data_IF_665907263990
#
_entry.id   IF_665907263990
#
_cell.length_a   1.000
_cell.length_b   1.000
_cell.length_c   1.000
_cell.angle_alpha   90.00
_cell.angle_beta   90.00
_cell.angle_gamma   90.00
#
_symmetry.space_group_name_H-M   'P 1'
#
loop_
_entity.id
_entity.type
_entity.pdbx_description
1 polymer ?
#
# COMPACT_ATOMS: atom_id res chain seq x y z
N UNK A 1 -2.67 -18.90 2.33
CA UNK A 1 -2.82 -19.79 3.13
C UNK A 1 -3.50 -21.13 3.28
N UNK A 2 -2.84 -22.17 2.60
CA UNK A 2 -3.43 -23.63 1.96
C UNK A 2 -3.35 -24.06 3.68
N UNK A 3 -4.79 -24.55 3.36
CA UNK A 3 -4.37 -25.89 4.54
C UNK A 3 -4.84 -26.85 3.76
N UNK A 4 -3.35 -27.83 4.28
CA UNK A 4 -3.63 -29.31 3.43
C UNK A 4 -4.08 -30.21 4.78
N UNK A 5 -5.56 -30.71 4.87
CA UNK A 5 -6.31 -31.52 5.70
C UNK A 5 -5.65 -32.97 5.20
N UNK A 6 -5.17 -33.68 6.23
CA UNK A 6 -4.68 -35.45 5.67
C UNK A 6 -5.92 -35.92 6.48
N UNK A 7 -6.68 -36.13 5.14
CA UNK A 7 -8.03 -37.11 6.23
C UNK A 7 -7.88 -38.25 6.55
N UNK A 8 -6.55 -38.89 6.79
CA UNK A 8 -6.12 -40.29 7.59
C UNK A 8 -5.62 -39.94 9.19
N UNK A 9 -5.22 -38.66 9.18
CA UNK A 9 -4.61 -38.34 10.58
C UNK A 9 -5.28 -36.73 11.42
N UNK A 10 -5.79 -36.20 10.41
CA UNK A 10 -6.83 -35.04 11.01
C UNK A 10 -6.05 -34.16 11.38
N UNK A 11 -4.50 -34.25 11.11
CA UNK A 11 -3.46 -33.07 11.53
C UNK A 11 -3.60 -32.04 10.44
N UNK A 12 -3.69 -31.07 10.42
CA UNK A 12 -4.26 -29.24 9.58
C UNK A 12 -2.58 -29.26 10.33
N UNK A 13 -2.07 -29.72 8.80
CA UNK A 13 -0.59 -28.93 8.40
C UNK A 13 -0.57 -27.66 8.06
N UNK A 14 -0.35 -26.23 8.71
CA UNK A 14 -0.41 -25.37 8.11
C UNK A 14 1.41 -25.29 8.04
N UNK A 15 1.44 -25.58 6.51
CA UNK A 15 2.45 -24.75 5.79
C UNK A 15 3.01 -23.52 5.74
N UNK A 16 2.94 -22.80 6.37
CA UNK A 16 4.05 -21.56 5.37
C UNK A 16 5.00 -21.54 5.17
N UNK A 17 5.18 -21.66 3.71
CA UNK A 17 6.38 -21.62 3.18
C UNK A 17 6.82 -20.25 3.24
N UNK A 18 7.96 -19.92 4.30
CA UNK A 18 8.12 -18.68 4.48
C UNK A 18 8.63 -18.39 2.94
N UNK A 19 8.33 -17.39 1.99
CA UNK A 19 8.88 -17.18 1.35
C UNK A 19 9.80 -16.01 1.39
N UNK A 20 11.07 -16.04 0.37
CA UNK A 20 12.48 -15.29 0.88
C UNK A 20 12.22 -13.97 1.81
N UNK A 21 12.39 -13.58 2.62
CA UNK A 21 12.50 -12.06 3.05
C UNK A 21 13.38 -11.43 2.30
N UNK A 22 12.63 -10.51 1.45
CA UNK A 22 13.10 -9.26 0.70
C UNK A 22 14.28 -8.21 1.11
N UNK A 23 14.76 -7.90 0.74
CA UNK A 23 15.93 -7.00 1.84
C UNK A 23 15.66 -5.84 1.27
N UNK A 24 14.65 -5.46 0.75
CA UNK A 24 14.09 -4.34 0.21
C UNK A 24 12.48 -4.22 0.45
N UNK A 25 11.42 -3.24 0.60
CA UNK A 25 10.63 -2.97 0.49
C UNK A 25 10.31 -2.66 -0.91
N UNK A 26 8.77 -1.79 -0.96
CA UNK A 26 8.26 -1.87 -2.62
C UNK A 26 7.13 -0.28 -2.31
N UNK A 27 7.03 0.69 -2.87
CA UNK A 27 6.38 1.42 -2.57
C UNK A 27 5.68 1.12 -4.03
N UNK A 28 4.32 1.06 -4.57
CA UNK A 28 3.60 1.26 -5.83
C UNK A 28 2.69 2.25 -5.53
N UNK A 29 2.48 3.38 -6.68
CA UNK A 29 1.79 4.57 -6.76
C UNK A 29 1.51 3.90 -7.72
N UNK A 30 -0.32 4.14 -7.93
CA UNK A 30 -1.60 4.12 -9.05
C UNK A 30 -1.67 5.22 -8.80
N UNK A 31 -1.76 5.86 -10.11
CA UNK A 31 -2.94 7.35 -10.68
C UNK A 31 -3.92 6.37 -11.83
N UNK A 32 -4.85 6.96 -11.44
CA UNK A 32 -6.02 7.06 -12.58
C UNK A 32 -7.03 8.46 -13.03
N UNK A 33 -7.08 8.24 -14.34
CA UNK A 33 -7.53 9.58 -14.62
C UNK A 33 -9.40 8.77 -15.04
N UNK A 34 -9.42 8.02 -14.59
CA UNK A 34 -11.00 7.16 -14.93
C UNK A 34 -10.89 6.05 -15.17
N UNK A 35 -12.47 5.75 -15.51
CA UNK A 35 -12.84 4.03 -15.00
C UNK A 35 -11.93 3.03 -15.57
N UNK A 36 -11.23 3.70 -17.43
CA UNK A 36 -10.62 2.78 -18.11
C UNK A 36 -9.29 2.01 -17.40
N UNK A 37 -8.80 2.92 -16.44
CA UNK A 37 -7.27 2.39 -15.97
C UNK A 37 -7.62 1.57 -14.39
N UNK A 38 -8.71 2.36 -14.12
CA UNK A 38 -9.50 1.77 -12.77
C UNK A 38 -9.85 0.47 -12.95
N UNK A 39 -10.60 0.40 -13.59
CA UNK A 39 -11.92 -0.80 -13.65
C UNK A 39 -10.70 -2.78 -14.13
N UNK A 40 -9.82 -2.15 -14.84
CA UNK A 40 -8.92 -3.03 -15.13
C UNK A 40 -7.46 -3.40 -14.17
N UNK A 41 -7.25 -3.36 -13.55
CA UNK A 41 -6.69 -3.32 -12.72
C UNK A 41 -6.83 -4.48 -11.36
N UNK A 42 -6.09 -5.27 -10.57
CA UNK A 42 -6.18 -5.70 -8.93
C UNK A 42 -5.14 -5.55 -8.57
N UNK A 43 -5.27 -4.87 -7.56
CA UNK A 43 -4.61 -4.70 -6.53
C UNK A 43 -4.18 -5.95 -5.50
N UNK A 44 -2.77 -6.36 -5.37
CA UNK A 44 -2.08 -7.66 -4.73
C UNK A 44 -1.26 -6.31 -2.83
N UNK A 45 -2.15 -6.97 -2.13
CA UNK A 45 -1.92 -6.25 -0.82
C UNK A 45 -1.61 -7.04 0.25
N UNK A 46 -0.23 -7.13 0.36
CA UNK A 46 0.54 -8.22 1.54
C UNK A 46 -0.09 -7.39 2.92
N UNK A 47 -0.09 -8.73 3.60
CA UNK A 47 0.04 -7.93 5.06
C UNK A 47 0.30 -6.86 5.38
N UNK A 48 0.17 -5.97 6.37
CA UNK A 48 1.06 -4.79 7.02
C UNK A 48 1.10 -3.85 6.33
N UNK A 49 1.10 -3.99 4.53
CA UNK A 49 0.74 -2.44 3.90
C UNK A 49 0.12 -1.57 4.31
N UNK A 50 0.74 -0.61 4.10
CA UNK A 50 -0.23 1.17 4.81
C UNK A 50 -0.70 1.16 3.01
N UNK A 51 -1.96 1.47 2.60
CA UNK A 51 -2.48 1.48 1.72
C UNK A 51 -3.02 3.29 1.82
N UNK A 52 -3.17 4.34 1.15
CA UNK A 52 -3.12 5.62 1.05
C UNK A 52 -4.04 5.85 -0.14
N UNK A 53 -5.26 6.14 0.01
CA UNK A 53 -5.85 6.90 -0.99
C UNK A 53 -6.23 8.61 -1.02
N UNK A 54 -5.90 8.80 -2.41
CA UNK A 54 -5.66 10.34 -2.08
C UNK A 54 -6.83 11.20 -3.68
N UNK A 55 -7.17 11.98 -4.42
CA UNK A 55 -7.93 12.32 -4.27
C UNK A 55 -7.62 13.77 -5.03
N UNK A 56 -7.75 14.36 -6.20
CA UNK A 56 -6.60 15.72 -6.84
C UNK A 56 -6.12 16.16 -5.63
N UNK A 57 -5.12 14.89 -5.09
CA UNK A 57 -4.09 15.57 -4.17
C UNK A 57 -4.46 15.08 -3.30
N UNK A 58 -5.41 15.49 -2.45
CA UNK A 58 -6.25 15.48 -1.38
C UNK A 58 -6.21 13.96 -0.47
N UNK A 59 -5.55 13.94 0.87
CA UNK A 59 -5.77 12.39 1.34
C UNK A 59 -7.24 12.44 1.61
N UNK A 60 -7.82 11.46 1.39
CA UNK A 60 -9.43 10.71 1.88
C UNK A 60 -9.12 10.25 2.53
N UNK A 61 -8.40 8.84 2.78
CA UNK A 61 -8.54 7.72 3.82
C UNK A 61 -6.65 7.21 3.72
N UNK A 62 -6.65 6.67 5.09
CA UNK A 62 -5.30 5.76 4.81
C UNK A 62 -5.49 4.43 6.11
N UNK A 63 -4.82 3.49 5.72
CA UNK A 63 -5.34 2.28 6.45
C UNK A 63 -4.11 1.32 6.45
N UNK A 64 -4.31 0.40 7.55
CA UNK A 64 -3.00 -0.56 7.54
C UNK A 64 -3.61 -1.93 7.35
N UNK A 65 -3.42 -2.60 6.21
CA UNK A 65 -3.61 -4.17 5.92
C UNK A 65 -3.61 -4.88 7.01
N UNK A 66 -4.65 -5.37 7.55
CA UNK A 66 -4.31 -6.58 8.06
C UNK A 66 -4.08 -7.41 7.95
N UNK A 67 -4.43 -8.17 6.93
CA UNK A 67 -4.47 -9.52 6.27
C UNK A 67 -3.99 -9.22 4.68
N UNK A 68 -3.44 -10.00 3.98
CA UNK A 68 -2.99 -10.19 2.88
C UNK A 68 -4.43 -10.34 1.87
N UNK A 69 -4.94 -9.55 0.38
CA UNK A 69 -5.84 -9.96 0.00
C UNK A 69 -5.28 -9.52 -1.60
N UNK A 70 -6.44 -10.07 -2.69
CA UNK A 70 -6.05 -9.81 -3.91
C UNK A 70 -7.24 -9.46 -4.40
N UNK A 71 -7.79 -7.88 -4.68
CA UNK A 71 -9.01 -7.44 -5.18
C UNK A 71 -8.98 -6.44 -6.14
N UNK A 72 -9.34 -6.70 -7.31
CA UNK A 72 -10.06 -5.57 -7.97
C UNK A 72 -9.87 -4.19 -7.71
N UNK A 73 -9.72 -3.19 -8.12
CA UNK A 73 -9.70 -1.12 -7.82
C UNK A 73 -10.91 -1.42 -6.66
N UNK A 74 -11.95 -1.17 -7.96
CA UNK A 74 -13.28 -1.25 -7.29
C UNK A 74 -13.56 -2.30 -6.04
N UNK A 75 -13.58 -3.16 -5.77
CA UNK A 75 -13.38 -4.01 -3.88
C UNK A 75 -12.90 -3.25 -3.21
N UNK A 76 -11.71 -3.01 -3.58
CA UNK A 76 -10.42 -1.89 -2.72
C UNK A 76 -10.70 -1.21 -2.38
N UNK A 77 -11.87 0.15 -3.01
CA UNK A 77 -12.53 1.26 -2.46
C UNK A 77 -13.66 0.83 -2.13
N UNK A 78 -14.60 -0.09 -2.42
CA UNK A 78 -15.58 -0.14 -1.46
C UNK A 78 -15.30 -1.14 -0.30
N UNK A 79 -13.79 -2.13 -0.11
CA UNK A 79 -13.62 -2.36 1.45
C UNK A 79 -13.64 -0.78 2.48
N UNK A 80 -12.93 0.12 1.72
CA UNK A 80 -12.56 1.32 2.68
C UNK A 80 -13.88 2.07 2.41
N UNK A 81 -14.55 1.64 2.26
CA UNK A 81 -15.99 2.91 2.41
C UNK A 81 -16.83 1.35 3.65
N UNK A 82 -17.10 0.35 3.47
CA UNK A 82 -17.35 -0.41 4.60
C UNK A 82 -16.47 -0.05 6.08
N UNK A 83 -14.95 -0.14 5.49
CA UNK A 83 -14.14 0.39 7.08
C UNK A 83 -14.61 1.63 7.72
N UNK A 84 -14.68 2.75 6.81
CA UNK A 84 -15.45 4.13 7.27
C UNK A 84 -16.90 4.16 7.63
N UNK A 85 -17.57 3.82 7.37
CA UNK A 85 -18.94 2.93 7.61
C UNK A 85 -19.17 2.57 8.76
N UNK A 86 -17.84 1.38 9.03
CA UNK A 86 -17.80 0.69 10.54
C UNK A 86 -17.21 1.62 11.66
N UNK A 87 -16.58 3.01 11.36
CA UNK A 87 -16.53 3.84 12.25
C UNK A 87 -17.34 4.67 12.52
N UNK A 88 -18.69 4.92 11.49
CA UNK A 88 -19.58 5.68 12.52
C UNK A 88 -20.22 5.81 13.81
N UNK A 89 -19.61 5.04 14.50
CA UNK A 89 -20.11 4.30 16.17
C UNK A 89 -20.93 6.09 17.20
N UNK A 90 -22.01 6.81 16.58
CA UNK A 90 -22.32 6.99 17.83
C UNK A 90 -22.98 8.87 17.43
N UNK A 91 -21.66 9.45 16.76
CA UNK A 91 -21.78 11.03 16.56
C UNK A 91 -21.41 10.86 15.10
N UNK A 92 -22.42 11.56 13.76
CA UNK A 92 -21.32 11.33 12.94
C UNK A 92 -20.53 11.94 12.52
N UNK A 93 -19.51 11.97 12.43
CA UNK A 93 -18.32 13.12 12.00
C UNK A 93 -18.78 13.78 10.23
N UNK A 94 -18.92 14.79 10.27
CA UNK A 94 -18.75 15.49 9.11
C UNK A 94 -16.97 15.24 7.99
N UNK A 95 -16.38 14.70 8.71
CA UNK A 95 -14.91 14.27 7.93
C UNK A 95 -14.93 12.83 7.58
N UNK A 96 -15.68 11.92 8.19
CA UNK A 96 -15.89 10.68 7.79
C UNK A 96 -16.95 10.88 6.54
N UNK A 97 -18.51 11.76 7.13
CA UNK A 97 -19.13 11.76 5.67
C UNK A 97 -18.18 11.82 4.37
N UNK A 98 -17.47 12.55 4.46
CA UNK A 98 -17.30 13.69 3.46
C UNK A 98 -15.98 12.72 2.80
N UNK A 99 -15.48 11.43 3.34
CA UNK A 99 -14.39 10.43 3.68
C UNK A 99 -15.21 9.41 2.31
N UNK A 100 -16.05 9.08 3.03
CA UNK A 100 -17.07 8.20 2.27
C UNK A 100 -17.84 8.42 0.79
N UNK A 101 -18.12 9.85 1.25
CA UNK A 101 -18.42 10.33 -0.09
C UNK A 101 -17.63 10.58 -1.59
N UNK A 102 -16.36 10.82 -1.16
CA UNK A 102 -15.27 11.08 -1.86
C UNK A 102 -15.10 9.68 -2.34
N UNK A 103 -15.16 8.61 -1.86
CA UNK A 103 -14.44 6.97 -1.56
C UNK A 103 -15.97 6.25 -3.05
N UNK A 104 -17.25 6.51 -2.32
CA UNK A 104 -18.41 6.77 -3.74
C UNK A 104 -18.02 7.04 -4.71
N UNK A 105 -17.56 8.36 -5.34
CA UNK A 105 -17.49 8.81 -5.98
C UNK A 105 -16.00 8.34 -6.74
N UNK A 106 -14.98 8.54 -6.57
CA UNK A 106 -13.80 6.90 -6.67
C UNK A 106 -14.30 5.92 -7.72
N UNK A 107 -15.45 5.11 -6.53
CA UNK A 107 -15.77 4.35 -7.26
C UNK A 107 -16.97 4.12 -8.48
N UNK A 108 -17.25 5.47 -8.75
CA UNK A 108 -18.30 5.88 -9.59
C UNK A 108 -17.38 6.37 -11.03
N UNK A 109 -16.04 6.99 -10.90
CA UNK A 109 -15.80 7.77 -11.65
C UNK A 109 -14.56 7.08 -12.30
N UNK A 110 -13.64 6.47 -11.16
CA UNK A 110 -12.00 5.74 -11.03
C UNK A 110 -11.23 7.03 -10.87
N UNK A 111 -11.53 8.03 -10.84
CA UNK A 111 -10.42 9.48 -10.25
C UNK A 111 -10.13 8.88 -9.01
N UNK A 112 -8.58 8.41 -9.26
CA UNK A 112 -8.12 8.09 -8.04
C UNK A 112 -6.65 8.53 -7.97
N UNK A 113 -5.67 8.58 -6.69
CA UNK A 113 -4.29 8.26 -6.88
C UNK A 113 -4.16 7.51 -5.22
N UNK A 114 -3.88 5.96 -5.50
CA UNK A 114 -3.32 5.15 -4.58
C UNK A 114 -1.52 4.94 -4.52
N UNK A 115 -1.53 5.00 -3.11
CA UNK A 115 -0.32 4.71 -2.83
C UNK A 115 -0.07 3.61 -1.87
N UNK A 116 0.53 2.87 -2.26
CA UNK A 116 1.06 1.14 -1.28
C UNK A 116 1.86 1.21 -1.25
N UNK A 117 2.60 1.31 0.45
CA UNK A 117 3.70 1.00 1.29
C UNK A 117 4.05 -0.10 1.95
N UNK A 118 4.69 -1.05 1.12
CA UNK A 118 4.84 -2.56 1.52
C UNK A 118 6.11 -2.99 1.80
N UNK A 119 6.70 -2.78 3.38
CA UNK A 119 8.18 -2.96 3.69
C UNK A 119 8.68 -5.18 3.86
N UNK A 120 7.54 -6.01 3.10
CA UNK A 120 7.60 -7.19 2.99
C UNK A 120 8.11 -7.06 1.08
N UNK A 121 8.20 -6.22 0.67
CA UNK A 121 8.17 -5.84 -1.02
C UNK A 121 7.56 -6.76 -1.91
N UNK A 122 5.96 -7.58 -1.55
CA UNK A 122 5.22 -8.07 -2.25
C UNK A 122 4.12 -7.86 -2.91
N UNK A 123 3.93 -6.43 -2.11
CA UNK A 123 2.83 -5.95 -2.83
C UNK A 123 2.80 -5.60 -4.61
N UNK A 124 1.44 -5.62 -5.04
CA UNK A 124 1.43 -5.42 -6.58
C UNK A 124 0.40 -4.53 -6.71
N UNK A 125 0.32 -3.36 -8.01
CA UNK A 125 -1.11 -3.30 -9.42
C UNK A 125 -1.07 -3.43 -10.64
N UNK A 126 -1.44 -4.22 -10.74
CA UNK A 126 -1.27 -4.92 -12.29
C UNK A 126 -2.55 -5.15 -12.63
N UNK A 127 -2.57 -5.20 -14.39
CA UNK A 127 -3.85 -5.56 -15.22
C UNK A 127 -4.20 -7.27 -14.46
N UNK A 128 -5.97 -6.98 -14.51
CA UNK A 128 -6.71 -8.35 -14.07
C UNK A 128 -6.29 -9.65 -14.94
N UNK A 129 -5.68 -9.89 -16.63
CA UNK A 129 -5.28 -10.65 -17.12
C UNK A 129 -4.05 -11.61 -16.86
N UNK A 130 -3.38 -11.00 -15.81
CA UNK A 130 -2.09 -11.56 -15.48
C UNK A 130 -2.43 -12.80 -13.74
N UNK A 131 -1.81 -13.96 -13.90
CA UNK A 131 -2.75 -14.72 -13.11
C UNK A 131 -1.50 -14.48 -11.52
N UNK A 132 -2.41 -14.71 -10.94
CA UNK A 132 -2.02 -14.19 -9.41
C UNK A 132 -0.21 -15.17 -9.24
N UNK A 133 -0.47 -16.48 -9.65
CA UNK A 133 0.91 -16.99 -9.63
C UNK A 133 2.29 -16.67 -10.39
N UNK A 134 1.75 -15.65 -11.42
CA UNK A 134 3.05 -15.42 -12.45
C UNK A 134 3.50 -13.85 -11.87
N UNK A 135 2.41 -13.30 -11.02
CA UNK A 135 2.75 -11.74 -10.72
C UNK A 135 4.16 -12.13 -9.32
N UNK A 136 4.33 -13.23 -8.49
CA UNK A 136 4.78 -13.05 -7.17
C UNK A 136 5.97 -13.43 -7.73
N UNK A 137 6.48 -14.07 -8.76
CA UNK A 137 7.62 -13.86 -9.31
C UNK A 137 8.23 -13.41 -10.40
N UNK A 138 7.55 -12.22 -10.40
CA UNK A 138 7.86 -10.96 -11.81
C UNK A 138 8.77 -9.61 -10.74
N UNK A 139 10.22 -9.65 -11.33
CA UNK A 139 10.31 -8.73 -10.06
C UNK A 139 9.92 -7.64 -11.06
N UNK A 140 10.06 -6.39 -9.66
CA UNK A 140 9.51 -5.05 -9.59
C UNK A 140 9.82 -4.64 -11.27
N UNK A 141 10.85 -4.49 -11.35
CA UNK A 141 11.70 -4.19 -12.97
C UNK A 141 11.12 -4.44 -14.17
N UNK A 142 10.39 -5.44 -13.95
CA UNK A 142 9.64 -6.19 -15.24
C UNK A 142 8.17 -5.37 -15.17
N UNK A 143 7.83 -5.00 -14.04
CA UNK A 143 6.75 -3.77 -13.84
C UNK A 143 6.36 -2.47 -14.51
N UNK A 144 7.55 -1.81 -14.90
CA UNK A 144 7.75 -0.31 -14.82
C UNK A 144 7.24 -0.13 -16.41
N UNK A 145 6.54 -0.86 -17.28
CA UNK A 145 5.81 -0.32 -18.74
C UNK A 145 4.77 0.28 -18.39
N UNK A 146 4.26 0.64 -17.79
CA UNK A 146 2.44 1.10 -17.27
C UNK A 146 2.62 2.71 -16.84
N UNK A 147 2.24 3.50 -17.44
CA UNK A 147 1.83 4.80 -16.85
C UNK A 147 1.07 5.47 -16.28
N UNK A 148 0.09 4.50 -15.38
CA UNK A 148 -0.78 4.44 -14.40
C UNK A 148 -0.03 4.12 -13.37
N UNK A 149 0.89 3.55 -13.10
CA UNK A 149 1.71 2.39 -11.89
C UNK A 149 3.31 2.57 -11.91
N UNK A 150 3.99 3.27 -10.57
CA UNK A 150 4.71 3.49 -10.69
C UNK A 150 5.08 2.88 -9.38
N UNK A 151 6.95 1.46 -9.39
CA UNK A 151 7.00 1.20 -8.44
C UNK A 151 8.79 1.71 -7.94
N UNK A 152 8.60 1.72 -6.69
CA UNK A 152 10.33 2.30 -6.29
C UNK A 152 10.27 1.20 -5.15
N UNK A 153 11.41 0.43 -5.31
CA UNK A 153 12.20 -0.41 -3.60
C UNK A 153 12.48 1.10 -3.40
N UNK A 154 13.01 0.33 -1.54
CA UNK A 154 13.42 0.95 -0.88
C UNK A 154 13.80 -0.36 0.05
N UNK A 155 14.95 0.95 0.75
CA UNK A 155 16.03 0.01 1.68
C UNK A 155 14.98 -0.55 2.81
N UNK A 156 15.12 -2.01 3.47
CA UNK A 156 14.10 -2.02 4.39
C UNK A 156 14.99 -2.59 5.81
N UNK A 157 16.25 -2.11 5.13
CA UNK A 157 17.27 -2.19 6.42
C UNK A 157 17.56 -1.18 7.70
N UNK A 158 16.92 -1.53 8.67
CA UNK A 158 17.22 -0.89 10.14
C UNK A 158 18.62 -0.84 9.71
N UNK A 159 19.53 0.41 9.01
CA UNK A 159 20.51 1.06 9.03
C UNK A 159 20.33 1.69 10.24
N UNK A 160 21.37 1.47 11.21
CA UNK A 160 21.08 2.07 12.44
C UNK A 160 21.13 3.57 12.16
N UNK A 161 20.13 4.30 13.01
CA UNK A 161 19.93 5.84 12.62
C UNK A 161 21.59 6.53 13.15
N UNK A 162 22.16 6.57 11.88
CA UNK A 162 23.23 7.60 11.97
C UNK A 162 22.58 8.80 11.04
N UNK A 163 22.17 9.88 11.26
CA UNK A 163 21.69 10.79 10.45
C UNK A 163 22.75 11.09 10.19
N UNK A 164 22.75 11.36 8.18
CA UNK A 164 23.86 11.50 7.17
C UNK A 164 24.97 12.70 7.91
N UNK A 165 26.16 11.74 7.90
CA UNK A 165 27.02 12.92 8.66
C UNK A 165 27.35 14.58 7.83
N UNK A 166 26.71 14.74 6.75
CA UNK A 166 26.32 16.32 6.27
C UNK A 166 25.29 16.75 6.87
N UNK A 167 24.35 15.79 7.52
CA UNK A 167 23.35 16.30 8.12
C UNK A 167 23.93 16.91 9.51
N UNK A 168 24.49 15.88 10.14
CA UNK A 168 24.98 16.26 11.37
C UNK A 168 26.12 17.31 11.08
N UNK A 169 26.99 17.64 10.31
CA UNK A 169 27.89 18.90 10.26
C UNK A 169 27.02 20.14 9.88
N UNK A 170 26.29 20.03 9.33
CA UNK A 170 24.84 21.05 8.87
C UNK A 170 24.21 21.99 10.25
N UNK A 171 23.97 20.57 10.82
CA UNK A 171 23.32 20.97 12.30
C UNK A 171 24.01 21.48 13.20
N UNK A 172 25.65 21.37 13.70
CA UNK A 172 26.60 21.78 13.97
C UNK A 172 27.06 23.29 13.97
N UNK A 173 26.49 23.76 12.49
CA UNK A 173 27.10 24.49 12.04
C UNK A 173 26.31 25.78 12.75
N UNK A 174 24.63 25.34 12.33
CA UNK A 174 23.90 25.75 12.52
C UNK A 174 22.93 26.24 14.19
N UNK A 175 24.08 25.50 14.51
CA UNK A 175 23.82 25.99 16.39
C UNK A 175 24.87 26.11 16.91
N UNK A 176 26.18 26.63 16.31
CA UNK A 176 27.49 27.39 16.73
C UNK A 176 26.85 28.53 16.38
N UNK A 177 26.13 29.07 15.25
CA UNK A 177 25.62 30.43 14.86
C UNK A 177 24.76 30.92 15.83
N UNK A 178 23.81 30.03 16.16
CA UNK A 178 22.54 30.43 17.60
C UNK A 178 23.27 31.22 18.90
N UNK A 179 24.56 29.87 19.01
CA UNK A 179 24.67 30.49 20.21
C UNK A 179 25.78 32.23 20.30
N UNK A 180 26.30 32.34 18.99
CA UNK A 180 27.11 33.91 18.85
C UNK A 180 25.87 35.00 18.54
N UNK A 181 24.96 34.48 18.37
CA UNK A 181 23.90 35.52 18.57
C UNK A 181 22.56 35.78 19.71
N UNK A 182 23.28 35.55 20.78
CA UNK A 182 22.88 35.32 22.03
C UNK A 182 23.79 36.35 23.01
#
# INVERSE_FOLDING_TARGET
MNAVVCENCGQLHYSSYDRVELDYGVRVEFESGGNEEFENRMAFINNEAMVSVRRKGELVMEFKCENAYVDSMSTLVYRMICLAESMEGGEESKALRKCIETLKQVAEDGVVEIRVDDRSGYSRICRQNIEYTEIEDVEVEDLEEERCVRYEKYSTKKEGNGVPDEIMEEMKVKMEQYENEI
#
